data_IF_585150207108
#
_entry.id   IF_585150207108
#
_cell.length_a   1.000
_cell.length_b   1.000
_cell.length_c   1.000
_cell.angle_alpha   90.00
_cell.angle_beta   90.00
_cell.angle_gamma   90.00
#
_symmetry.space_group_name_H-M   'P 1'
#
loop_
_entity.id
_entity.type
_entity.pdbx_description
1 polymer ?
#
# COMPACT_ATOMS: atom_id res chain seq x y z
N UNK A 1 -17.52 27.12 -4.88
CA UNK A 1 -17.37 25.75 -4.50
C UNK A 1 -16.87 24.75 -6.02
N UNK A 2 -15.63 24.31 -6.01
CA UNK A 2 -15.58 23.42 -6.80
C UNK A 2 -16.65 22.38 -6.40
N UNK A 3 -17.08 21.80 -8.07
CA UNK A 3 -18.08 20.57 -7.93
C UNK A 3 -17.57 19.83 -8.82
N UNK A 4 -16.55 19.54 -8.80
CA UNK A 4 -15.59 18.62 -9.73
C UNK A 4 -15.12 17.45 -8.75
N UNK A 5 -15.62 16.21 -8.92
CA UNK A 5 -14.81 15.02 -9.38
C UNK A 5 -13.37 14.68 -9.54
N UNK A 6 -12.52 14.11 -8.96
CA UNK A 6 -11.37 13.88 -8.73
C UNK A 6 -11.04 12.61 -8.42
N UNK A 7 -10.56 11.84 -9.57
CA UNK A 7 -10.43 10.84 -9.30
C UNK A 7 -8.83 10.02 -9.97
N UNK A 8 -8.00 9.27 -9.60
CA UNK A 8 -6.92 9.09 -9.75
C UNK A 8 -5.84 7.80 -8.90
N UNK A 9 -5.09 7.38 -10.18
CA UNK A 9 -4.63 6.19 -9.97
C UNK A 9 -2.41 6.44 -9.34
N UNK A 10 -2.61 5.93 -8.10
CA UNK A 10 -1.26 6.55 -7.91
C UNK A 10 0.05 5.46 -8.04
N UNK A 11 0.76 5.47 -8.91
CA UNK A 11 1.33 4.51 -8.67
C UNK A 11 3.08 4.99 -8.50
N UNK A 12 3.56 3.85 -7.86
CA UNK A 12 4.91 4.32 -7.21
C UNK A 12 5.57 2.59 -7.05
N UNK A 13 7.03 2.98 -7.01
CA UNK A 13 7.94 1.99 -6.56
C UNK A 13 8.94 2.16 -5.67
N UNK A 14 9.51 0.95 -5.30
CA UNK A 14 10.59 1.10 -3.72
C UNK A 14 11.59 0.08 -4.18
N UNK A 15 12.92 0.36 -3.80
CA UNK A 15 13.84 -0.63 -4.07
C UNK A 15 14.88 -0.56 -2.50
N UNK A 16 14.71 -2.03 -2.30
CA UNK A 16 15.70 -2.03 -0.75
C UNK A 16 14.95 -1.70 -0.03
N UNK A 17 13.80 -1.06 0.17
CA UNK A 17 12.66 -1.05 1.09
C UNK A 17 11.47 -1.58 1.84
N UNK A 18 10.79 -1.77 2.86
CA UNK A 18 9.77 -1.91 3.50
C UNK A 18 8.87 -0.52 3.36
N UNK A 19 7.54 -0.47 2.24
CA UNK A 19 6.84 0.10 2.19
C UNK A 19 5.69 0.55 3.00
N UNK A 20 5.50 -0.89 3.67
CA UNK A 20 3.55 -1.02 4.61
C UNK A 20 4.48 -2.48 5.37
N UNK A 21 4.80 -2.06 6.55
CA UNK A 21 4.73 -3.49 7.14
C UNK A 21 4.02 -3.41 8.39
N UNK A 22 4.10 -4.81 8.79
CA UNK A 22 3.23 -5.50 9.26
C UNK A 22 3.20 -5.41 10.76
N UNK A 23 2.76 -4.86 11.54
CA UNK A 23 2.66 -5.11 13.18
C UNK A 23 2.59 -6.60 13.98
N UNK A 24 1.93 -7.08 13.09
CA UNK A 24 1.86 -8.58 13.14
C UNK A 24 2.78 -9.56 13.10
N UNK A 25 3.10 -8.89 11.78
CA UNK A 25 4.09 -10.28 11.40
C UNK A 25 5.42 -9.62 11.76
N UNK A 26 6.17 -8.67 12.68
CA UNK A 26 7.21 -8.46 13.09
C UNK A 26 7.78 -7.17 12.04
N UNK A 27 7.47 -6.34 11.60
CA UNK A 27 7.49 -5.39 10.48
C UNK A 27 7.94 -5.99 9.11
N UNK A 28 7.59 -6.96 9.12
CA UNK A 28 7.69 -8.04 7.46
C UNK A 28 6.80 -6.92 6.39
N UNK A 29 7.31 -6.55 5.34
CA UNK A 29 6.46 -6.24 4.29
C UNK A 29 4.59 -7.02 4.22
N UNK A 30 3.49 -6.01 4.09
CA UNK A 30 2.65 -6.27 4.22
C UNK A 30 2.18 -7.53 2.83
N UNK A 31 0.98 -8.27 2.70
CA UNK A 31 1.26 -9.50 1.32
C UNK A 31 -0.18 -9.58 1.72
N UNK A 32 -1.11 -10.01 0.97
CA UNK A 32 -2.21 -10.67 0.71
C UNK A 32 -1.92 -12.34 0.90
N UNK A 33 -2.94 -12.82 1.67
CA UNK A 33 -2.75 -13.94 2.00
C UNK A 33 -3.41 -15.19 1.17
N UNK A 34 -4.56 -14.43 0.28
CA UNK A 34 -5.03 -15.56 -1.21
C UNK A 34 -3.95 -15.57 -2.33
N UNK A 35 -3.64 -14.17 -2.60
CA UNK A 35 -2.67 -13.66 -3.53
C UNK A 35 -1.34 -13.58 -3.89
N UNK A 36 -1.07 -13.32 -2.95
CA UNK A 36 0.65 -13.30 -2.01
C UNK A 36 1.15 -11.35 -2.57
N UNK A 37 -0.15 -10.66 -3.48
CA UNK A 37 0.33 -9.00 -3.78
C UNK A 37 0.37 -8.59 -2.39
N UNK A 38 1.41 -7.71 -2.42
CA UNK A 38 2.03 -6.60 -1.43
C UNK A 38 0.45 -5.80 -1.00
N UNK A 39 0.34 -5.44 0.20
CA UNK A 39 -0.65 -4.18 0.60
C UNK A 39 -0.08 -3.57 0.90
N UNK A 40 -0.35 -1.75 0.42
CA UNK A 40 -0.53 -0.64 1.03
C UNK A 40 -1.48 -0.31 1.77
N UNK A 41 -1.66 0.32 3.38
CA UNK A 41 -2.64 0.41 3.61
C UNK A 41 -2.53 2.11 3.95
N UNK A 42 -3.76 3.02 4.18
CA UNK A 42 -3.95 4.30 4.44
C UNK A 42 -3.54 4.90 5.88
N UNK A 43 -3.48 3.67 6.66
CA UNK A 43 -2.98 3.79 8.11
C UNK A 43 -2.27 2.67 8.71
#
# INVERSE_FOLDING_TARGET
MTMNRYDFVYLFDVKDANPNGDPDAGNLPRVDPETGEGLITDV
#
